data_IF_684267520117
#
_entry.id   IF_684267520117
#
_cell.length_a   1.000
_cell.length_b   1.000
_cell.length_c   1.000
_cell.angle_alpha   90.00
_cell.angle_beta   90.00
_cell.angle_gamma   90.00
#
_symmetry.space_group_name_H-M   'P 1'
#
loop_
_entity.id
_entity.type
_entity.pdbx_description
1 polymer ?
#
# COMPACT_ATOMS: atom_id res chain seq x y z
N UNK A 1 7.08 -1.17 -32.63
CA UNK A 1 7.34 -0.16 -31.89
C UNK A 1 8.39 0.48 -32.23
N UNK A 2 8.34 1.88 -32.68
CA UNK A 2 9.26 2.51 -33.46
C UNK A 2 8.82 4.03 -33.16
N UNK A 3 9.40 4.95 -32.56
CA UNK A 3 9.06 6.21 -32.58
C UNK A 3 8.69 7.05 -33.65
N UNK A 4 7.89 7.53 -33.94
CA UNK A 4 7.74 8.64 -35.44
C UNK A 4 7.46 10.07 -34.95
N UNK A 5 7.56 11.38 -34.97
CA UNK A 5 6.97 12.43 -34.17
C UNK A 5 6.80 12.11 -32.94
N UNK A 6 7.36 11.67 -32.05
CA UNK A 6 6.89 11.74 -30.42
C UNK A 6 5.48 11.07 -30.00
N UNK A 7 4.41 9.95 -31.25
CA UNK A 7 3.84 9.78 -30.84
C UNK A 7 4.19 8.03 -30.80
N UNK A 8 3.09 7.61 -29.63
CA UNK A 8 3.31 5.86 -29.66
C UNK A 8 2.27 5.66 -30.81
N UNK A 9 2.36 4.81 -31.64
CA UNK A 9 1.61 4.29 -32.35
C UNK A 9 1.97 2.81 -32.31
N UNK A 10 0.40 2.17 -32.01
CA UNK A 10 0.25 0.96 -32.10
C UNK A 10 0.70 0.24 -33.43
N UNK A 11 1.80 -1.09 -33.58
CA UNK A 11 1.55 -1.66 -34.66
C UNK A 11 0.20 -1.30 -35.31
N UNK A 12 -0.24 -1.43 -36.62
CA UNK A 12 -1.50 -1.56 -37.20
C UNK A 12 -1.35 -2.92 -37.27
N UNK A 13 -2.64 -3.94 -36.58
CA UNK A 13 -2.74 -5.19 -36.50
C UNK A 13 -4.26 -4.56 -36.78
N UNK A 14 -4.76 -4.21 -37.85
CA UNK A 14 -6.42 -3.82 -38.64
C UNK A 14 -5.88 -5.48 -39.25
N UNK A 15 -7.06 -5.60 -38.30
CA UNK A 15 -7.95 -7.38 -39.62
C UNK A 15 -8.97 -6.85 -39.81
N UNK A 16 -9.23 -7.04 -41.59
CA UNK A 16 -10.66 -6.77 -42.13
C UNK A 16 -11.96 -7.39 -41.28
N UNK A 17 -13.14 -7.28 -41.82
CA UNK A 17 -14.25 -8.11 -41.15
C UNK A 17 -14.37 -9.11 -40.99
N UNK A 18 -14.51 -9.88 -39.94
CA UNK A 18 -14.38 -11.27 -39.85
C UNK A 18 -15.31 -12.09 -38.80
N UNK A 19 -16.00 -12.76 -39.74
CA UNK A 19 -17.12 -13.67 -39.52
C UNK A 19 -16.87 -14.41 -38.14
N UNK A 20 -17.78 -13.92 -37.12
CA UNK A 20 -17.44 -14.34 -35.60
C UNK A 20 -17.90 -15.83 -35.34
N UNK A 21 -17.59 -16.58 -36.81
CA UNK A 21 -18.06 -18.28 -36.36
C UNK A 21 -16.51 -18.64 -35.97
N UNK A 22 -17.18 -19.53 -35.09
CA UNK A 22 -16.18 -20.16 -34.18
C UNK A 22 -14.73 -20.89 -34.52
N UNK A 23 -15.13 -21.43 -35.56
CA UNK A 23 -14.11 -21.96 -36.39
C UNK A 23 -12.54 -21.32 -36.91
N UNK A 24 -13.20 -19.96 -37.40
CA UNK A 24 -11.77 -18.76 -37.60
C UNK A 24 -11.41 -18.09 -36.59
N UNK A 25 -11.84 -17.71 -35.47
CA UNK A 25 -11.45 -16.57 -34.47
C UNK A 25 -10.26 -18.09 -33.60
N UNK A 26 -9.96 -18.93 -34.49
CA UNK A 26 -8.89 -20.26 -33.86
C UNK A 26 -7.38 -19.93 -34.56
N UNK A 27 -7.54 -18.84 -35.23
CA UNK A 27 -6.35 -18.76 -35.92
C UNK A 27 -5.70 -17.38 -35.33
N UNK A 28 -6.82 -16.43 -34.75
CA UNK A 28 -5.70 -15.01 -34.49
C UNK A 28 -5.83 -15.06 -32.84
N UNK A 29 -6.82 -15.34 -32.35
CA UNK A 29 -7.02 -15.26 -30.94
C UNK A 29 -6.25 -16.28 -29.79
N UNK A 30 -5.96 -15.40 -28.92
CA UNK A 30 -5.19 -16.35 -28.15
C UNK A 30 -6.63 -17.26 -27.29
N UNK A 31 -5.63 -18.30 -26.74
CA UNK A 31 -6.78 -19.34 -25.92
C UNK A 31 -7.97 -18.20 -24.89
N UNK A 32 -7.30 -17.19 -24.58
CA UNK A 32 -8.11 -16.69 -23.48
C UNK A 32 -9.29 -15.68 -23.94
N UNK A 33 -9.00 -15.03 -25.21
CA UNK A 33 -9.76 -14.15 -25.88
C UNK A 33 -10.68 -14.78 -26.74
N UNK A 34 -10.70 -16.83 -26.44
CA UNK A 34 -11.86 -17.51 -26.98
C UNK A 34 -12.63 -17.57 -25.81
N UNK A 35 -12.07 -18.51 -24.62
CA UNK A 35 -12.79 -18.66 -23.64
C UNK A 35 -13.57 -17.14 -23.37
N UNK A 36 -13.29 -15.81 -23.43
CA UNK A 36 -13.81 -14.76 -22.94
C UNK A 36 -14.85 -14.21 -24.35
N UNK A 37 -15.06 -15.07 -25.60
CA UNK A 37 -15.92 -15.17 -26.42
C UNK A 37 -17.06 -16.09 -26.22
N UNK A 38 -16.65 -16.96 -26.32
CA UNK A 38 -17.49 -18.19 -25.94
C UNK A 38 -18.26 -17.61 -24.87
N UNK A 39 -17.95 -17.37 -23.62
CA UNK A 39 -18.52 -16.71 -22.50
C UNK A 39 -19.16 -15.55 -22.78
N UNK A 40 -19.05 -15.00 -23.16
CA UNK A 40 -19.94 -13.60 -24.08
C UNK A 40 -21.08 -14.29 -25.15
N UNK A 41 -20.65 -14.99 -25.91
CA UNK A 41 -21.91 -15.64 -26.70
C UNK A 41 -22.94 -16.04 -25.94
N UNK A 42 -22.08 -16.91 -24.84
CA UNK A 42 -23.64 -17.78 -24.02
C UNK A 42 -24.19 -16.56 -23.74
N UNK A 43 -24.05 -15.64 -23.24
CA UNK A 43 -25.12 -14.50 -22.08
C UNK A 43 -25.54 -13.89 -23.50
N UNK A 44 -25.28 -13.44 -24.60
CA UNK A 44 -26.17 -12.73 -25.50
C UNK A 44 -25.34 -13.75 -27.26
N UNK A 45 -27.04 -14.37 -26.87
CA UNK A 45 -26.58 -15.02 -28.08
C UNK A 45 -26.94 -14.93 -29.24
N UNK A 46 -27.14 -13.73 -29.59
CA UNK A 46 -27.48 -12.90 -31.11
C UNK A 46 -26.13 -12.71 -31.71
N UNK A 47 -24.80 -12.34 -30.87
CA UNK A 47 -23.31 -12.55 -30.87
C UNK A 47 -23.21 -13.55 -32.23
N UNK A 48 -23.77 -14.50 -32.02
CA UNK A 48 -23.31 -15.93 -32.58
C UNK A 48 -23.43 -15.65 -34.21
N UNK A 49 -24.11 -14.84 -34.37
CA UNK A 49 -24.82 -14.36 -35.94
C UNK A 49 -24.26 -13.28 -36.38
N UNK A 50 -23.28 -12.48 -35.83
CA UNK A 50 -23.32 -10.66 -35.87
C UNK A 50 -21.18 -11.50 -36.57
N UNK A 51 -20.84 -10.56 -37.27
CA UNK A 51 -19.65 -10.19 -37.49
C UNK A 51 -18.83 -9.32 -36.94
N UNK A 52 -17.24 -9.47 -36.40
CA UNK A 52 -16.49 -8.36 -35.63
C UNK A 52 -16.06 -7.61 -36.67
N UNK A 53 -16.48 -6.94 -37.06
CA UNK A 53 -15.91 -5.50 -37.71
C UNK A 53 -14.72 -4.93 -37.41
N UNK A 54 -14.43 -4.78 -36.32
CA UNK A 54 -12.62 -4.93 -36.28
C UNK A 54 -12.40 -5.07 -34.95
N UNK A 55 -11.19 -5.98 -34.54
CA UNK A 55 -10.64 -6.17 -33.43
C UNK A 55 -9.11 -5.55 -32.83
N UNK A 56 -9.88 -4.27 -31.33
CA UNK A 56 -8.19 -3.57 -31.54
C UNK A 56 -8.02 -4.55 -30.44
N UNK A 57 -6.29 -4.32 -30.16
CA UNK A 57 -5.96 -4.33 -29.22
C UNK A 57 -5.05 -3.21 -28.80
N UNK A 58 -5.60 -2.59 -27.25
CA UNK A 58 -5.18 -1.70 -27.06
C UNK A 58 -4.04 -1.66 -25.88
N UNK A 59 -2.85 -1.25 -25.86
CA UNK A 59 -1.81 -0.92 -24.69
C UNK A 59 -2.91 0.00 -23.05
N UNK A 60 -2.71 -0.68 -22.11
CA UNK A 60 -3.04 -0.14 -21.08
C UNK A 60 -1.94 0.22 -20.08
N UNK A 61 -2.05 0.89 -18.86
CA UNK A 61 -1.59 1.52 -18.05
C UNK A 61 -1.69 0.57 -16.27
N UNK A 62 -1.38 -0.47 -15.96
CA UNK A 62 -1.41 -1.35 -15.02
C UNK A 62 -0.79 -0.63 -13.41
N UNK A 63 -1.38 -0.73 -12.57
CA UNK A 63 -0.45 -0.52 -11.24
C UNK A 63 -0.56 -1.82 -10.37
N UNK A 64 0.54 -1.73 -9.60
CA UNK A 64 0.84 -3.24 -8.66
C UNK A 64 -0.34 -3.78 -7.98
N UNK A 65 -1.63 -2.84 -7.45
CA UNK A 65 -2.06 -2.76 -6.83
C UNK A 65 -3.26 -2.49 -7.31
N UNK A 66 -3.63 -2.36 -8.67
CA UNK A 66 -4.83 -2.05 -9.17
C UNK A 66 -5.67 -0.78 -8.93
N UNK A 67 -4.59 0.21 -8.19
CA UNK A 67 -5.41 1.28 -7.91
C UNK A 67 -4.96 2.43 -8.69
N UNK A 68 -5.22 3.34 -8.94
CA UNK A 68 -4.89 5.03 -9.71
C UNK A 68 -3.66 5.68 -8.66
N UNK A 69 -2.69 6.04 -9.19
CA UNK A 69 -0.97 7.09 -8.41
C UNK A 69 -1.74 8.36 -9.38
N UNK A 70 -1.76 8.96 -7.52
CA UNK A 70 -1.73 10.53 -8.01
C UNK A 70 -1.29 10.88 -6.79
N UNK A 71 -0.94 11.93 -6.87
CA UNK A 71 -0.45 13.79 -5.81
C UNK A 71 1.26 13.61 -6.41
N UNK A 72 1.53 14.70 -5.27
CA UNK A 72 2.95 15.36 -5.73
C UNK A 72 3.68 13.55 -5.43
N UNK A 73 4.88 13.80 -6.07
CA UNK A 73 5.74 12.65 -5.73
C UNK A 73 6.72 12.92 -4.33
N UNK A 74 7.30 11.91 -3.99
CA UNK A 74 8.33 11.96 -2.99
C UNK A 74 9.86 12.47 -3.16
N UNK A 75 10.23 12.21 -4.31
CA UNK A 75 11.22 12.64 -4.47
C UNK A 75 11.72 13.51 -5.44
N UNK A 76 10.58 14.89 -5.67
CA UNK A 76 10.77 15.62 -6.50
C UNK A 76 9.85 16.77 -5.99
N UNK A 77 10.31 17.53 -5.22
CA UNK A 77 9.16 18.91 -5.00
C UNK A 77 8.31 19.32 -6.00
N UNK A 78 7.28 19.68 -5.89
CA UNK A 78 6.46 20.14 -7.03
C UNK A 78 5.97 19.50 -8.51
N UNK A 79 6.22 18.06 -8.17
CA UNK A 79 6.55 17.07 -9.50
C UNK A 79 5.33 16.02 -9.21
N UNK A 80 3.53 16.47 -9.74
CA UNK A 80 2.44 15.64 -9.49
C UNK A 80 1.91 14.90 -10.53
N UNK A 81 1.95 13.56 -10.07
CA UNK A 81 1.97 11.96 -10.75
C UNK A 81 0.06 12.07 -11.14
N UNK A 82 -0.52 11.60 -11.86
CA UNK A 82 -1.70 10.89 -11.96
C UNK A 82 -1.43 10.40 -13.15
N UNK A 83 -1.26 8.44 -12.71
CA UNK A 83 -1.22 7.59 -14.23
C UNK A 83 -1.80 6.43 -13.60
N UNK A 84 -1.85 5.57 -14.26
CA UNK A 84 -1.91 3.78 -13.75
C UNK A 84 -3.52 3.29 -13.77
N UNK A 85 -4.23 4.55 -14.35
CA UNK A 85 -5.81 4.11 -14.66
C UNK A 85 -6.34 3.35 -14.65
N UNK A 86 -5.75 1.63 -14.63
CA UNK A 86 -6.15 0.59 -15.08
C UNK A 86 -7.38 0.56 -15.75
N UNK A 87 -7.46 0.86 -16.99
CA UNK A 87 -8.74 0.61 -17.21
C UNK A 87 -9.76 1.77 -17.65
N UNK A 88 -9.67 2.56 -16.67
CA UNK A 88 -10.39 3.58 -15.78
C UNK A 88 -10.18 5.01 -16.22
N UNK A 89 -9.03 5.60 -17.43
CA UNK A 89 -8.64 6.54 -17.44
C UNK A 89 -9.97 7.60 -17.84
N UNK A 90 -10.59 7.18 -18.87
CA UNK A 90 -11.61 7.88 -19.48
C UNK A 90 -13.03 8.38 -18.38
N UNK A 91 -13.26 7.33 -17.56
CA UNK A 91 -14.24 7.52 -16.35
C UNK A 91 -14.00 8.66 -15.06
N UNK A 92 -12.45 8.37 -15.30
CA UNK A 92 -11.58 8.92 -14.11
C UNK A 92 -11.26 10.59 -14.47
N UNK A 93 -11.25 11.03 -15.36
CA UNK A 93 -10.40 11.58 -16.26
C UNK A 93 -10.76 13.03 -15.63
N UNK A 94 -12.22 13.45 -15.58
CA UNK A 94 -12.56 14.56 -15.15
C UNK A 94 -12.50 15.04 -13.58
N UNK A 95 -13.02 13.73 -12.93
CA UNK A 95 -12.60 14.09 -11.20
C UNK A 95 -11.42 14.15 -11.00
N UNK A 96 -10.18 13.41 -11.66
CA UNK A 96 -8.68 13.23 -11.09
C UNK A 96 -8.40 14.90 -11.74
N UNK A 97 -8.75 14.93 -12.90
CA UNK A 97 -8.05 16.59 -13.73
C UNK A 97 -8.47 17.68 -12.58
N UNK A 98 -9.79 17.47 -12.17
CA UNK A 98 -10.14 18.65 -10.93
C UNK A 98 -9.49 18.57 -9.47
N UNK A 99 -9.37 17.64 -9.29
CA UNK A 99 -8.60 17.30 -8.18
C UNK A 99 -7.21 17.61 -8.03
N UNK A 100 -6.25 17.26 -8.86
CA UNK A 100 -5.30 17.74 -9.11
C UNK A 100 -4.74 19.50 -9.48
N UNK A 101 -5.58 19.87 -10.04
CA UNK A 101 -5.83 21.40 -10.57
C UNK A 101 -6.24 21.94 -8.95
N UNK A 102 -7.09 21.86 -8.46
CA UNK A 102 -6.88 22.05 -6.99
C UNK A 102 -6.11 21.85 -5.72
N UNK A 103 -5.10 20.79 -6.39
CA UNK A 103 -4.05 20.73 -5.14
C UNK A 103 -3.24 21.56 -5.48
N UNK A 104 -2.61 21.30 -6.71
CA UNK A 104 -2.03 22.71 -7.57
C UNK A 104 -2.08 23.81 -6.91
N UNK A 105 -3.49 24.32 -7.31
CA UNK A 105 -4.08 25.82 -6.70
C UNK A 105 -3.88 26.10 -5.19
N UNK A 106 -4.23 25.53 -4.13
CA UNK A 106 -4.36 25.75 -2.93
C UNK A 106 -3.37 25.14 -2.11
N UNK A 107 -2.63 23.99 -2.37
CA UNK A 107 -2.06 23.28 -1.85
C UNK A 107 -2.47 22.17 -0.77
N UNK A 108 -3.58 21.73 -0.75
CA UNK A 108 -4.34 21.17 -0.13
C UNK A 108 -5.92 20.78 -0.86
N UNK A 109 -6.33 19.99 -0.58
CA UNK A 109 -8.25 19.49 -0.82
C UNK A 109 -8.72 18.73 0.38
N UNK A 110 -10.22 19.16 0.37
CA UNK A 110 -11.00 18.41 1.59
C UNK A 110 -10.93 16.59 0.62
N UNK A 111 -10.47 16.07 -0.48
CA UNK A 111 -11.26 15.11 -0.46
C UNK A 111 -9.35 14.10 -0.06
N UNK A 112 -9.95 13.10 0.34
CA UNK A 112 -9.07 12.02 0.76
C UNK A 112 -8.63 11.28 -0.04
N UNK A 113 -7.48 11.04 -1.05
CA UNK A 113 -6.87 10.17 -1.59
C UNK A 113 -5.95 8.92 -1.16
N UNK A 114 -6.43 8.68 0.18
CA UNK A 114 -5.62 7.76 0.51
C UNK A 114 -4.97 6.35 -0.22
N UNK A 115 -6.03 6.02 -0.88
CA UNK A 115 -5.68 5.05 -1.42
C UNK A 115 -5.04 5.11 -2.87
N UNK A 116 -5.22 6.02 -3.23
CA UNK A 116 -4.80 6.47 -4.90
C UNK A 116 -2.99 7.45 -4.60
N UNK A 117 -2.90 8.36 -3.32
CA UNK A 117 -1.91 8.70 -3.21
C UNK A 117 -0.64 7.77 -3.63
N UNK A 118 0.35 8.50 -4.29
CA UNK A 118 1.50 7.79 -4.61
C UNK A 118 2.20 7.12 -3.82
N UNK A 119 2.45 7.88 -2.40
CA UNK A 119 3.49 7.84 -1.33
C UNK A 119 2.91 6.55 -0.61
N UNK A 120 1.86 5.92 -1.30
CA UNK A 120 1.64 4.31 -0.70
C UNK A 120 3.00 3.27 -1.50
N UNK A 121 3.43 3.52 -2.23
CA UNK A 121 4.92 2.98 -2.78
C UNK A 121 5.72 3.37 -1.86
N UNK A 122 7.07 2.49 -1.42
CA UNK A 122 8.06 2.67 -1.53
C UNK A 122 8.97 2.27 -2.18
N UNK A 123 10.44 2.63 -2.15
CA UNK A 123 11.49 2.23 -3.69
C UNK A 123 11.14 0.87 -3.84
N UNK A 124 11.12 -0.12 -2.93
CA UNK A 124 11.32 -1.56 -3.41
C UNK A 124 10.25 -1.76 -4.61
N UNK A 125 9.11 -1.06 -4.49
CA UNK A 125 7.79 -1.15 -5.14
C UNK A 125 7.99 -0.69 -6.99
N UNK A 126 9.50 0.05 -7.13
CA UNK A 126 10.01 0.38 -8.51
C UNK A 126 11.02 -0.91 -8.90
N UNK A 127 10.68 -1.82 -8.47
CA UNK A 127 11.37 -3.23 -8.73
C UNK A 127 11.23 -3.31 -9.86
N UNK A 128 12.11 -3.82 -11.35
CA UNK A 128 11.19 -3.96 -12.45
C UNK A 128 10.44 -5.72 -12.37
N UNK A 129 11.52 -6.65 -11.63
CA UNK A 129 10.53 -7.50 -11.61
C UNK A 129 9.67 -7.81 -11.04
N UNK A 130 9.66 -6.92 -9.75
CA UNK A 130 8.30 -6.64 -8.86
C UNK A 130 6.85 -6.03 -9.70
N UNK A 131 7.34 -5.40 -10.84
CA UNK A 131 6.76 -4.89 -11.71
C UNK A 131 5.92 -5.89 -12.82
N UNK A 132 6.47 -6.35 -13.21
CA UNK A 132 6.39 -7.47 -14.01
C UNK A 132 5.96 -8.90 -13.89
N UNK A 133 5.89 -9.24 -12.29
CA UNK A 133 5.15 -10.09 -11.98
C UNK A 133 3.82 -9.55 -11.43
N UNK A 134 3.60 -8.63 -11.09
CA UNK A 134 2.22 -7.82 -10.93
C UNK A 134 1.35 -7.48 -12.12
N UNK A 135 2.37 -7.34 -13.10
CA UNK A 135 1.51 -6.80 -14.56
C UNK A 135 0.87 -8.52 -14.78
N UNK A 136 1.51 -9.28 -14.67
CA UNK A 136 0.65 -10.85 -14.50
C UNK A 136 -0.67 -10.64 -14.20
N UNK A 137 -0.45 -10.82 -12.62
CA UNK A 137 -1.08 -11.17 -11.82
C UNK A 137 -2.27 -9.85 -12.15
N UNK A 138 -2.32 -8.76 -11.71
CA UNK A 138 -3.73 -7.61 -11.49
C UNK A 138 -4.75 -7.60 -12.74
N UNK A 139 -4.18 -7.35 -13.62
CA UNK A 139 -5.20 -7.55 -14.88
C UNK A 139 -6.17 -8.91 -15.02
N UNK A 140 -5.97 -9.89 -14.79
CA UNK A 140 -6.24 -11.37 -14.52
C UNK A 140 -7.46 -10.93 -13.20
N UNK A 141 -7.12 -10.56 -12.19
CA UNK A 141 -7.62 -9.83 -10.96
C UNK A 141 -8.16 -8.70 -11.14
N UNK A 142 -8.70 -7.92 -12.03
CA UNK A 142 -9.34 -6.68 -12.16
C UNK A 142 -10.79 -7.19 -11.84
N UNK A 143 -11.89 -8.11 -12.06
CA UNK A 143 -12.92 -8.32 -11.91
C UNK A 143 -13.04 -9.27 -10.67
N UNK A 144 -11.87 -9.70 -9.97
CA UNK A 144 -12.50 -10.62 -9.02
C UNK A 144 -12.88 -10.32 -7.91
N UNK A 145 -13.72 -11.13 -6.89
CA UNK A 145 -14.03 -11.00 -5.98
C UNK A 145 -12.83 -10.69 -4.49
N UNK A 146 -12.88 -9.42 -4.01
CA UNK A 146 -12.21 -9.02 -3.24
C UNK A 146 -12.76 -9.51 -1.76
N UNK A 147 -11.59 -10.02 -1.44
CA UNK A 147 -11.93 -10.74 0.14
C UNK A 147 -11.07 -9.88 1.05
N UNK A 148 -11.56 -10.20 2.10
CA UNK A 148 -10.66 -8.93 3.62
C UNK A 148 -9.73 -10.45 3.68
N UNK A 149 -8.68 -9.89 4.44
CA UNK A 149 -7.35 -10.38 4.88
C UNK A 149 -6.18 -10.41 3.96
N UNK A 150 -5.22 -9.82 3.93
CA UNK A 150 -3.80 -9.51 3.28
C UNK A 150 -3.00 -9.21 4.63
N UNK A 151 -1.76 -10.27 4.58
CA UNK A 151 -0.62 -10.10 5.46
C UNK A 151 -0.10 -9.45 5.02
N UNK A 152 0.37 -8.84 3.96
CA UNK A 152 1.34 -7.96 3.52
C UNK A 152 1.71 -6.53 3.64
N UNK A 153 2.46 -5.62 4.01
CA UNK A 153 2.21 -4.07 4.19
C UNK A 153 3.55 -3.36 3.49
N UNK A 154 3.70 -3.03 2.39
CA UNK A 154 4.78 -2.16 2.41
C UNK A 154 5.78 -3.00 1.95
N UNK A 155 6.14 -4.32 1.20
CA UNK A 155 6.85 -5.28 0.95
C UNK A 155 7.43 -5.99 2.43
N UNK A 156 6.63 -5.67 3.68
CA UNK A 156 6.48 -6.65 5.48
C UNK A 156 5.70 -7.59 4.85
N UNK A 157 6.15 -8.81 5.19
CA UNK A 157 5.45 -9.94 5.80
C UNK A 157 4.69 -10.07 6.97
N UNK A 158 3.48 -10.13 7.18
CA UNK A 158 2.55 -9.54 9.03
C UNK A 158 1.69 -10.90 9.38
N UNK A 159 2.19 -11.83 10.55
CA UNK A 159 1.35 -12.46 11.15
C UNK A 159 -0.01 -11.79 10.88
N UNK A 160 -1.54 -12.01 10.47
CA UNK A 160 -2.07 -12.20 11.18
C UNK A 160 -3.02 -12.94 12.15
N UNK A 161 -3.07 -14.13 12.14
CA UNK A 161 -2.54 -15.09 12.89
C UNK A 161 -2.22 -16.55 13.04
N UNK A 162 -1.64 -17.12 14.09
CA UNK A 162 -1.18 -18.30 13.83
C UNK A 162 -1.77 -19.17 14.22
N UNK A 163 -1.54 -20.45 12.76
CA UNK A 163 -2.39 -21.84 12.76
C UNK A 163 -1.37 -22.72 12.67
N UNK A 164 -1.74 -23.89 12.58
CA UNK A 164 -1.02 -25.32 12.77
C UNK A 164 -1.28 -26.10 11.93
N UNK A 165 -2.73 -26.18 11.15
CA UNK A 165 -3.13 -26.32 9.61
C UNK A 165 -3.99 -25.42 8.78
N UNK A 166 -4.20 -25.68 8.06
CA UNK A 166 -4.45 -24.92 6.28
C UNK A 166 -5.44 -23.87 6.64
N UNK A 167 -5.22 -22.91 6.42
CA UNK A 167 -6.42 -21.48 6.90
C UNK A 167 -7.00 -21.59 5.55
N UNK A 168 -8.31 -21.67 5.61
CA UNK A 168 -9.36 -21.75 4.80
C UNK A 168 -9.35 -20.41 4.02
N UNK A 169 -9.72 -20.43 2.79
CA UNK A 169 -10.14 -18.94 2.28
C UNK A 169 -11.12 -17.94 2.88
N UNK A 170 -10.56 -17.08 2.58
CA UNK A 170 -11.39 -15.84 3.74
C UNK A 170 -13.02 -15.53 2.72
N UNK A 171 -13.68 -15.53 3.49
CA UNK A 171 -15.57 -15.05 3.35
C UNK A 171 -16.11 -13.80 3.83
N UNK A 172 -16.89 -13.07 3.29
CA UNK A 172 -17.87 -12.16 3.13
C UNK A 172 -18.29 -12.19 5.13
N UNK A 173 -18.66 -13.39 5.20
CA UNK A 173 -19.07 -13.87 6.78
C UNK A 173 -17.86 -13.85 7.67
N UNK A 174 -18.54 -14.34 8.71
CA UNK A 174 -17.44 -14.65 9.95
C UNK A 174 -16.49 -15.78 9.77
N UNK A 175 -14.99 -15.11 9.16
CA UNK A 175 -13.79 -15.77 8.82
C UNK A 175 -13.48 -17.18 9.47
N UNK A 176 -12.97 -17.87 8.78
CA UNK A 176 -12.84 -19.46 9.15
C UNK A 176 -11.92 -19.56 10.23
N UNK A 177 -10.99 -18.33 10.27
CA UNK A 177 -9.84 -17.88 11.47
C UNK A 177 -10.06 -17.19 12.65
N UNK A 178 -11.07 -17.24 12.97
CA UNK A 178 -12.25 -16.37 13.87
C UNK A 178 -11.83 -17.37 15.87
N UNK A 179 -11.84 -18.25 15.45
CA UNK A 179 -11.69 -19.22 16.70
C UNK A 179 -10.34 -19.46 16.71
N UNK A 180 -9.20 -18.84 15.92
CA UNK A 180 -8.04 -19.41 15.86
C UNK A 180 -7.60 -17.89 17.16
N UNK A 181 -7.91 -16.72 16.05
CA UNK A 181 -7.78 -15.52 16.61
C UNK A 181 -8.34 -15.39 18.72
N UNK A 182 -9.30 -16.13 18.53
CA UNK A 182 -9.80 -16.03 19.75
C UNK A 182 -9.23 -16.51 20.96
N UNK A 183 -8.35 -17.70 20.22
CA UNK A 183 -7.69 -18.61 20.97
C UNK A 183 -6.41 -17.43 21.27
N UNK A 184 -5.36 -16.91 20.33
CA UNK A 184 -4.65 -15.89 20.51
C UNK A 184 -4.92 -15.20 21.66
N UNK A 185 -6.17 -14.15 21.32
CA UNK A 185 -6.88 -13.01 22.45
C UNK A 185 -6.76 -13.71 23.85
N UNK A 186 -7.39 -14.98 24.02
CA UNK A 186 -7.60 -15.54 25.32
C UNK A 186 -5.73 -15.90 25.87
N UNK A 187 -5.09 -16.14 25.02
CA UNK A 187 -3.43 -16.65 25.51
C UNK A 187 -3.21 -15.51 25.93
N UNK A 188 -3.14 -14.17 25.20
CA UNK A 188 -2.80 -12.66 25.42
C UNK A 188 -3.41 -12.37 26.71
N UNK A 189 -4.53 -12.63 27.06
CA UNK A 189 -5.60 -11.82 28.14
C UNK A 189 -5.42 -12.69 29.33
N UNK A 190 -5.14 -14.22 29.15
CA UNK A 190 -4.64 -14.94 30.35
C UNK A 190 -3.65 -15.11 30.98
N UNK A 191 -2.33 -14.82 29.98
CA UNK A 191 -1.08 -15.43 29.94
C UNK A 191 -0.16 -13.96 29.49
N UNK A 192 0.51 -14.70 28.44
CA UNK A 192 1.48 -13.64 27.54
C UNK A 192 1.47 -14.05 26.08
N UNK A 193 1.47 -12.90 25.28
CA UNK A 193 1.69 -12.56 24.03
C UNK A 193 2.99 -11.97 23.49
N UNK A 194 3.74 -12.69 22.43
CA UNK A 194 4.72 -12.16 21.48
C UNK A 194 4.10 -11.14 20.46
N UNK A 195 4.11 -9.81 20.06
CA UNK A 195 3.56 -9.43 18.30
C UNK A 195 4.69 -8.97 18.18
N UNK A 196 5.45 -9.25 16.70
CA UNK A 196 5.96 -8.45 15.94
C UNK A 196 5.60 -7.57 15.05
N UNK A 197 6.46 -6.12 15.86
CA UNK A 197 5.89 -5.04 15.55
C UNK A 197 7.47 -4.86 14.67
N UNK A 198 8.21 -5.30 13.65
CA UNK A 198 9.37 -4.63 13.08
C UNK A 198 9.00 -4.11 12.12
N UNK A 199 8.17 -4.28 11.44
CA UNK A 199 7.06 -3.56 10.12
C UNK A 199 7.12 -1.74 10.67
N UNK A 200 7.06 -1.58 11.98
CA UNK A 200 6.75 0.05 12.18
C UNK A 200 7.85 0.91 12.27
N UNK A 201 7.61 1.72 11.36
CA UNK A 201 8.41 2.64 10.76
C UNK A 201 9.27 3.29 11.96
N UNK A 202 10.42 3.79 11.94
CA UNK A 202 10.92 4.12 13.27
C UNK A 202 12.13 5.46 12.43
N UNK A 203 11.60 6.90 12.47
CA UNK A 203 12.75 7.58 12.14
C UNK A 203 13.20 8.07 13.83
N UNK A 204 14.45 8.24 13.71
CA UNK A 204 15.54 9.11 14.89
C UNK A 204 15.72 10.21 14.27
N UNK A 205 15.17 11.58 14.86
CA UNK A 205 15.65 12.51 15.26
C UNK A 205 16.81 12.69 16.32
N UNK A 206 17.94 13.95 15.87
CA UNK A 206 19.08 14.25 16.43
C UNK A 206 19.46 15.76 16.22
N UNK A 207 19.34 16.25 17.45
CA UNK A 207 20.20 17.86 17.39
C UNK A 207 20.94 17.82 18.60
N UNK A 208 21.93 18.82 18.34
CA UNK A 208 23.48 18.97 19.52
C UNK A 208 22.06 20.17 20.61
N UNK A 209 21.29 20.74 20.37
CA UNK A 209 20.72 21.51 21.18
C UNK A 209 18.87 21.03 21.16
N UNK A 210 18.08 21.63 22.23
CA UNK A 210 16.88 21.59 22.13
C UNK A 210 15.97 21.48 20.66
N UNK A 211 16.60 22.00 19.59
CA UNK A 211 15.72 22.12 18.60
C UNK A 211 14.72 21.21 17.76
N UNK A 212 15.54 19.35 18.04
CA UNK A 212 13.90 18.36 18.07
C UNK A 212 12.76 19.01 18.69
N UNK A 213 13.38 18.76 20.35
CA UNK A 213 11.58 19.31 21.08
C UNK A 213 10.76 20.87 20.41
N UNK A 214 11.67 21.70 20.21
CA UNK A 214 11.05 22.92 19.41
C UNK A 214 10.55 22.69 18.11
N UNK A 215 10.99 22.03 17.25
CA UNK A 215 10.26 21.40 15.93
C UNK A 215 8.86 20.82 16.03
N UNK A 216 9.31 19.62 17.10
CA UNK A 216 8.00 18.87 17.16
C UNK A 216 6.82 19.31 17.91
N UNK A 217 7.24 20.02 18.78
CA UNK A 217 6.35 20.82 19.75
C UNK A 217 5.35 21.45 19.05
N UNK A 218 5.63 22.38 17.65
CA UNK A 218 5.24 22.74 16.85
C UNK A 218 3.88 22.14 16.05
N UNK A 219 4.20 20.85 15.93
CA UNK A 219 3.08 20.24 15.37
C UNK A 219 2.61 19.38 15.65
N UNK A 220 3.02 18.38 16.93
CA UNK A 220 2.36 17.65 17.96
C UNK A 220 1.63 18.65 18.65
N UNK A 221 0.33 17.92 18.86
CA UNK A 221 -0.94 18.38 19.78
C UNK A 221 -0.55 18.30 21.34
N UNK A 222 0.13 17.03 21.69
CA UNK A 222 0.36 17.06 22.87
C UNK A 222 1.59 18.06 23.26
N UNK A 223 2.10 18.04 24.11
CA UNK A 223 3.56 18.63 25.14
C UNK A 223 4.40 17.62 24.82
N UNK A 224 5.35 17.96 23.95
CA UNK A 224 6.36 16.94 24.09
C UNK A 224 7.61 17.22 25.07
N UNK A 225 7.69 18.63 25.30
CA UNK A 225 9.07 19.29 26.27
C UNK A 225 8.35 18.55 27.85
N UNK A 226 8.87 16.79 27.99
CA UNK A 226 9.04 15.92 28.60
C UNK A 226 10.49 15.31 28.93
N UNK A 227 10.75 14.92 30.45
CA UNK A 227 11.91 14.22 30.70
C UNK A 227 12.35 13.74 30.04
N UNK A 228 13.74 12.94 29.51
CA UNK A 228 14.22 12.36 28.96
C UNK A 228 13.58 10.72 29.55
N UNK A 229 13.39 9.53 28.51
CA UNK A 229 12.61 8.91 28.71
C UNK A 229 11.09 8.35 28.79
N UNK A 230 10.95 9.62 28.41
CA UNK A 230 9.42 9.76 28.49
C UNK A 230 8.47 9.12 27.00
N UNK A 231 7.53 8.17 27.17
CA UNK A 231 6.74 7.73 25.42
C UNK A 231 5.44 8.74 25.46
N UNK A 232 5.64 9.80 24.79
CA UNK A 232 4.18 10.81 25.17
C UNK A 232 3.62 10.47 23.32
N UNK A 233 1.84 10.08 23.25
CA UNK A 233 1.59 9.19 22.61
C UNK A 233 1.23 10.51 21.57
N UNK A 234 1.79 10.97 21.13
CA UNK A 234 1.63 11.48 19.75
C UNK A 234 3.09 11.79 19.03
N UNK A 235 4.36 11.30 19.60
CA UNK A 235 6.04 11.41 19.08
C UNK A 235 6.55 11.31 19.89
N UNK A 236 7.64 10.35 19.92
CA UNK A 236 9.23 9.84 20.64
C UNK A 236 10.68 10.76 19.67
N UNK A 237 11.03 10.52 20.34
CA UNK A 237 12.75 11.18 19.60
C UNK A 237 12.84 9.56 18.54
N UNK A 238 12.64 8.94 18.68
CA UNK A 238 12.15 7.63 17.91
C UNK A 238 10.72 7.31 17.34
N UNK A 239 10.28 8.18 16.30
CA UNK A 239 9.01 8.27 16.27
C UNK A 239 8.73 6.69 15.25
N UNK A 240 7.63 6.52 15.99
CA UNK A 240 7.05 4.93 15.63
C UNK A 240 5.96 5.44 14.61
N UNK A 241 5.38 4.60 13.43
CA UNK A 241 4.69 5.33 12.80
C UNK A 241 3.77 3.87 12.58
N UNK A 242 2.77 3.78 11.72
CA UNK A 242 2.47 2.37 10.75
C UNK A 242 2.87 2.45 9.60
N UNK A 243 3.37 1.06 9.45
CA UNK A 243 3.75 0.88 8.60
C UNK A 243 3.51 1.14 6.97
N UNK A 244 2.73 0.86 6.71
CA UNK A 244 1.39 1.78 5.82
C UNK A 244 1.74 3.74 4.94
N UNK A 245 2.13 4.28 6.33
CA UNK A 245 3.06 5.95 6.60
C UNK A 245 3.69 6.24 5.89
N UNK A 246 4.82 5.58 6.60
CA UNK A 246 6.58 5.01 6.22
C UNK A 246 6.63 6.42 5.25
N UNK A 247 6.38 6.50 4.04
CA UNK A 247 6.95 7.35 2.59
C UNK A 247 6.52 8.40 3.11
N UNK A 248 5.16 8.82 3.14
CA UNK A 248 4.32 9.64 3.28
C UNK A 248 4.66 10.63 4.95
N UNK A 249 5.34 10.22 6.11
CA UNK A 249 6.15 10.74 7.01
C UNK A 249 7.52 11.00 6.64
N UNK A 250 7.76 10.12 6.05
CA UNK A 250 9.26 10.50 5.46
C UNK A 250 8.97 11.94 4.73
N UNK A 251 8.50 11.95 3.50
CA UNK A 251 8.37 13.37 2.46
C UNK A 251 7.85 14.74 3.52
N UNK A 252 6.78 14.30 4.67
CA UNK A 252 6.77 15.41 5.49
C UNK A 252 7.46 15.56 6.06
N UNK A 253 8.46 15.25 6.91
CA UNK A 253 9.40 15.31 7.80
C UNK A 253 10.78 15.95 6.86
N UNK A 254 10.82 15.21 5.89
CA UNK A 254 11.79 15.66 4.78
C UNK A 254 11.36 17.63 4.33
N UNK A 255 10.13 17.91 4.16
CA UNK A 255 9.47 18.99 3.86
C UNK A 255 9.49 19.78 5.06
N UNK A 256 9.60 19.27 6.63
CA UNK A 256 9.46 20.76 7.49
C UNK A 256 10.91 21.03 8.47
N UNK A 257 11.33 19.99 8.26
CA UNK A 257 12.86 19.83 8.98
C UNK A 257 13.71 21.18 8.30
N UNK A 258 14.15 22.07 9.73
CA UNK A 258 14.93 22.90 8.82
C UNK A 258 16.37 22.46 8.14
N UNK A 259 16.58 23.41 7.24
CA UNK A 259 17.84 22.67 5.95
C UNK A 259 19.59 22.97 6.80
N UNK A 260 18.77 23.93 8.01
CA UNK A 260 20.35 24.18 8.62
C UNK A 260 20.47 22.83 9.43
N UNK A 261 21.92 22.84 10.01
CA UNK A 261 22.02 21.66 10.04
C UNK A 261 21.95 20.98 11.41
N UNK A 262 20.89 21.82 12.29
CA UNK A 262 20.17 21.36 13.63
C UNK A 262 19.37 20.67 13.78
N UNK A 263 18.93 19.88 13.04
CA UNK A 263 18.10 18.77 13.41
C UNK A 263 19.15 17.88 11.91
N UNK A 264 19.15 16.19 12.45
CA UNK A 264 19.63 15.55 11.69
C UNK A 264 18.25 13.96 11.40
N UNK A 265 17.67 14.23 10.50
CA UNK A 265 16.72 13.07 10.45
C UNK A 265 17.34 11.96 9.93
N UNK A 266 17.02 10.46 10.40
CA UNK A 266 17.44 9.19 10.17
C UNK A 266 16.30 8.25 9.76
N UNK A 267 16.05 7.31 8.58
CA UNK A 267 14.91 6.30 8.85
C UNK A 267 15.48 5.32 9.61
N UNK A 268 15.40 4.52 10.56
CA UNK A 268 16.06 3.81 11.20
C UNK A 268 15.21 2.17 11.49
N UNK A 269 14.29 2.28 10.47
CA UNK A 269 13.55 0.88 10.61
C UNK A 269 13.83 -0.40 10.03
N UNK A 270 14.78 -0.49 9.30
CA UNK A 270 15.73 -1.84 9.14
C UNK A 270 16.82 -1.81 9.76
N UNK A 271 17.15 -0.91 10.89
CA UNK A 271 18.61 -1.59 11.94
C UNK A 271 17.48 -1.85 13.16
N UNK A 272 16.69 -1.91 13.58
CA UNK A 272 15.99 -2.69 14.47
C UNK A 272 14.70 -4.04 14.21
N UNK A 273 14.70 -4.67 15.04
CA UNK A 273 13.42 -5.60 15.20
C UNK A 273 12.80 -5.14 16.30
N UNK A 274 11.24 -5.15 16.50
CA UNK A 274 10.43 -4.59 17.32
C UNK A 274 9.74 -5.73 17.84
N UNK A 275 10.02 -6.41 19.35
CA UNK A 275 8.82 -7.17 19.76
C UNK A 275 7.49 -6.89 20.82
N UNK A 276 6.70 -6.79 20.84
CA UNK A 276 5.78 -6.73 22.05
C UNK A 276 5.07 -7.54 22.55
N UNK A 277 5.70 -7.64 23.94
CA UNK A 277 5.61 -8.24 25.01
C UNK A 277 4.38 -7.90 25.93
N UNK A 278 3.01 -8.71 25.47
CA UNK A 278 2.02 -8.03 26.30
C UNK A 278 1.44 -9.46 26.59
N UNK A 279 0.55 -9.08 28.42
CA UNK A 279 -0.27 -10.01 28.64
C UNK A 279 0.47 -10.03 30.36
N UNK A 280 -0.63 -10.32 31.57
CA UNK A 280 -0.34 -10.16 32.77
C UNK A 280 0.74 -10.89 33.46
N UNK A 281 1.56 -12.02 32.32
CA UNK A 281 2.70 -12.55 32.97
C UNK A 281 3.48 -11.89 32.09
N UNK A 282 3.92 -10.87 31.50
CA UNK A 282 4.66 -10.18 30.40
C UNK A 282 5.94 -9.57 31.55
N UNK A 283 5.49 -8.97 32.81
CA UNK A 283 6.48 -8.91 33.68
C UNK A 283 7.68 -10.01 34.11
N UNK A 284 6.77 -10.96 34.23
CA UNK A 284 7.15 -11.97 34.96
C UNK A 284 8.31 -13.00 33.90
N UNK A 285 8.07 -13.24 32.89
CA UNK A 285 8.99 -13.26 31.68
C UNK A 285 10.24 -12.57 31.64
N UNK A 286 10.06 -11.14 31.55
CA UNK A 286 11.22 -9.92 31.38
C UNK A 286 11.58 -10.39 32.23
N UNK A 287 11.41 -9.87 33.72
CA UNK A 287 12.36 -10.41 34.61
C UNK A 287 13.14 -11.44 35.17
N UNK A 288 12.68 -12.43 33.98
CA UNK A 288 13.69 -13.72 34.17
C UNK A 288 14.79 -13.88 32.99
N UNK A 289 14.92 -12.67 31.94
CA UNK A 289 15.57 -12.21 30.62
C UNK A 289 16.35 -11.19 31.12
N UNK A 290 16.26 -10.41 31.97
CA UNK A 290 17.23 -9.29 32.38
C UNK A 290 17.23 -8.58 33.84
N UNK A 291 18.39 -8.09 34.25
CA UNK A 291 18.94 -7.83 35.32
C UNK A 291 17.79 -6.72 35.72
N UNK A 292 17.26 -5.71 34.79
CA UNK A 292 16.57 -4.72 35.00
C UNK A 292 15.07 -4.88 36.13
N UNK A 293 15.03 -3.73 36.81
CA UNK A 293 14.01 -3.41 37.72
C UNK A 293 12.17 -3.32 36.82
N UNK A 294 11.44 -4.07 36.16
CA UNK A 294 10.80 -3.85 35.29
C UNK A 294 9.22 -3.60 36.83
N UNK A 295 9.69 -2.79 37.51
CA UNK A 295 8.56 -2.56 38.63
C UNK A 295 7.89 -0.79 38.45
N UNK A 296 8.66 0.28 37.77
CA UNK A 296 8.33 1.27 37.73
C UNK A 296 7.50 1.70 36.08
N UNK A 297 7.19 0.46 35.58
CA UNK A 297 6.09 1.07 33.89
C UNK A 297 4.89 1.94 34.59
N UNK A 298 4.98 2.79 34.87
CA UNK A 298 3.95 3.77 35.21
C UNK A 298 2.87 2.90 34.37
N UNK A 299 1.51 3.31 34.59
CA UNK A 299 0.46 3.21 33.52
C UNK A 299 0.52 4.65 32.90
N UNK A 300 0.77 4.93 31.69
CA UNK A 300 0.11 5.90 30.84
C UNK A 300 -0.98 6.25 31.34
N UNK A 301 -1.07 7.40 32.16
CA UNK A 301 -2.70 7.82 32.91
C UNK A 301 -2.97 8.65 31.47
#
# INVERSE_FOLDING_TARGET
>A
MYLKDGLWLPNDFMVDPIPLALTFAQEILTEQQHCILSNTIKRCPILAESECERFITGADSFTPDSRLIMNESVEIDNYFVASGSNGHSIALAGGVGKYIAELIHNGNTNLSTWSVDIRRFMRLHTNERFLQDRLREIPGKQYSLKYPAYGEVLGYERPIFFKTDEAGKSTFGKARWFNTVKKEYNACRKSIAVIDMTSFTIYKLESANQSVVDFLQMFYANNIDKPIGTVVHTGIFLLASPTSQSTRNMKWLKTHVPEDTSIFLSDVTSLYTALDVIGPKAKYLLSQLSDEHFNDFTRLN
#
